data_IF_540848200607
#
_entry.id   IF_540848200607
#
_cell.length_a   1.000
_cell.length_b   1.000
_cell.length_c   1.000
_cell.angle_alpha   90.00
_cell.angle_beta   90.00
_cell.angle_gamma   90.00
#
_symmetry.space_group_name_H-M   'P 1'
#
loop_
_entity.id
_entity.type
_entity.pdbx_description
1 polymer ?
#
# COMPACT_ATOMS: atom_id res chain seq x y z
N UNK A 1 -14.45 24.53 79.42
CA UNK A 1 -13.40 24.50 78.16
C UNK A 1 -12.74 23.59 78.43
N UNK A 2 -12.28 22.73 77.56
CA UNK A 2 -11.20 21.45 77.24
C UNK A 2 -11.28 21.87 75.85
N UNK A 3 -10.15 21.59 75.16
CA UNK A 3 -10.05 21.22 73.43
C UNK A 3 -9.73 19.89 73.90
N UNK A 4 -10.48 18.68 73.20
CA UNK A 4 -9.69 17.62 72.52
C UNK A 4 -9.32 17.72 71.22
N UNK A 5 -8.44 17.64 71.08
CA UNK A 5 -7.10 17.14 70.33
C UNK A 5 -7.31 16.19 69.03
N UNK A 6 -8.47 16.01 68.33
CA UNK A 6 -8.63 14.80 67.23
C UNK A 6 -6.95 14.71 66.29
N UNK A 7 -6.21 13.79 66.80
CA UNK A 7 -5.24 12.96 65.92
C UNK A 7 -5.67 12.11 64.96
N UNK A 8 -5.88 12.61 63.53
CA UNK A 8 -6.36 11.56 62.13
C UNK A 8 -5.28 10.63 62.28
N UNK A 9 -5.80 9.42 62.60
CA UNK A 9 -5.16 7.85 62.43
C UNK A 9 -5.01 7.45 60.55
N UNK A 10 -3.62 8.04 60.12
CA UNK A 10 -4.04 7.41 58.78
C UNK A 10 -3.73 6.24 58.96
N UNK A 11 -4.33 5.17 58.34
CA UNK A 11 -4.39 3.84 57.81
C UNK A 11 -3.76 3.94 56.56
N UNK A 12 -2.16 3.42 56.87
CA UNK A 12 -1.35 2.44 56.06
C UNK A 12 -2.05 1.49 55.68
N UNK A 13 -2.70 0.92 54.49
CA UNK A 13 -2.90 0.17 54.05
C UNK A 13 -1.80 -0.38 53.50
N UNK A 14 -1.68 -1.74 53.94
CA UNK A 14 -1.24 -3.15 53.17
C UNK A 14 -1.52 -3.33 52.07
N UNK A 15 -1.09 -3.08 51.12
CA UNK A 15 -1.72 -3.56 49.92
C UNK A 15 -0.90 -5.10 49.46
N UNK A 16 -1.34 -6.11 50.27
CA UNK A 16 -0.37 -7.09 49.79
C UNK A 16 -0.73 -7.39 48.09
N UNK A 17 0.53 -7.15 47.60
CA UNK A 17 0.89 -7.14 46.21
C UNK A 17 0.89 -8.70 46.25
N UNK A 18 0.03 -9.31 45.57
CA UNK A 18 0.34 -11.14 45.24
C UNK A 18 0.54 -11.23 44.03
N UNK A 19 2.32 -11.55 44.33
CA UNK A 19 3.14 -12.14 43.32
C UNK A 19 2.55 -13.00 42.57
N UNK A 20 2.13 -12.65 41.28
CA UNK A 20 1.89 -13.47 40.40
C UNK A 20 2.65 -14.33 40.16
N UNK A 21 2.66 -15.78 40.45
CA UNK A 21 3.96 -16.77 39.96
C UNK A 21 3.69 -17.01 38.60
N UNK A 22 4.27 -16.32 37.88
CA UNK A 22 4.42 -16.96 36.22
C UNK A 22 5.51 -18.92 36.19
N UNK A 23 4.38 -19.30 36.05
CA UNK A 23 5.31 -20.59 35.43
C UNK A 23 6.14 -20.67 34.68
N UNK A 24 7.37 -21.45 34.70
CA UNK A 24 8.43 -21.79 33.55
C UNK A 24 7.76 -22.42 32.20
N UNK A 25 8.19 -22.48 31.39
CA UNK A 25 7.75 -23.17 30.19
C UNK A 25 8.55 -24.62 30.52
N UNK A 26 7.90 -25.75 30.72
CA UNK A 26 8.31 -27.09 30.48
C UNK A 26 9.72 -27.48 29.21
N UNK A 27 8.51 -26.97 28.27
CA UNK A 27 9.63 -27.50 26.81
C UNK A 27 11.18 -26.33 26.90
N UNK A 28 11.52 -25.47 27.59
CA UNK A 28 11.95 -24.70 27.89
C UNK A 28 13.20 -24.88 29.10
N UNK A 29 12.45 -25.31 29.60
CA UNK A 29 13.66 -25.46 31.21
C UNK A 29 13.95 -26.70 31.01
N UNK A 30 15.15 -27.22 30.64
CA UNK A 30 15.85 -28.61 30.78
C UNK A 30 16.04 -28.99 29.52
N UNK A 31 15.80 -28.53 28.50
CA UNK A 31 15.54 -29.13 27.22
C UNK A 31 17.17 -28.97 26.50
N UNK A 32 17.62 -29.99 26.07
CA UNK A 32 19.02 -29.73 25.16
C UNK A 32 19.26 -29.07 23.82
N UNK A 33 17.98 -28.63 23.69
CA UNK A 33 18.06 -27.42 22.72
C UNK A 33 18.03 -25.59 22.99
N UNK A 34 18.07 -25.75 24.39
CA UNK A 34 18.02 -24.13 25.37
C UNK A 34 18.77 -23.22 24.42
N UNK A 35 20.00 -23.42 24.15
CA UNK A 35 20.36 -22.62 23.33
C UNK A 35 20.39 -21.96 21.80
N UNK A 36 19.53 -22.61 21.30
CA UNK A 36 19.26 -22.54 20.05
C UNK A 36 17.41 -21.74 19.94
N UNK A 37 17.08 -22.52 21.47
CA UNK A 37 15.26 -21.70 21.62
C UNK A 37 16.22 -20.77 22.37
N UNK A 38 17.15 -20.06 23.01
CA UNK A 38 17.18 -18.76 23.28
C UNK A 38 17.49 -17.78 22.13
N UNK A 39 18.46 -17.82 20.88
CA UNK A 39 18.83 -17.47 19.87
C UNK A 39 17.17 -17.23 19.14
N UNK A 40 16.31 -18.18 19.23
CA UNK A 40 14.73 -18.00 18.94
C UNK A 40 14.44 -16.58 19.17
N UNK A 41 14.16 -16.98 20.81
CA UNK A 41 13.92 -15.93 21.60
C UNK A 41 14.98 -14.85 21.91
N UNK A 42 15.26 -14.01 21.09
CA UNK A 42 15.92 -12.91 21.10
C UNK A 42 15.44 -11.43 19.67
N UNK A 43 14.90 -10.88 20.32
CA UNK A 43 14.46 -9.59 19.14
C UNK A 43 14.68 -8.42 20.12
N UNK A 44 15.41 -7.70 20.14
CA UNK A 44 16.21 -6.39 20.98
C UNK A 44 15.22 -5.43 19.83
N UNK A 45 15.07 -5.21 19.07
CA UNK A 45 14.17 -4.12 18.30
C UNK A 45 12.88 -3.98 18.86
N UNK A 46 12.09 -5.21 19.65
CA UNK A 46 11.23 -5.40 20.03
C UNK A 46 11.04 -5.28 21.59
N UNK A 47 11.62 -5.56 22.35
CA UNK A 47 12.38 -5.10 23.72
C UNK A 47 13.15 -3.96 24.38
N UNK A 48 13.19 -2.94 23.46
CA UNK A 48 13.99 -1.80 23.37
C UNK A 48 15.27 -1.57 23.88
N UNK A 49 16.22 -2.91 23.66
CA UNK A 49 17.68 -3.06 23.55
C UNK A 49 18.09 -2.59 22.57
N UNK A 50 16.92 -1.82 20.98
CA UNK A 50 17.74 -1.80 20.13
C UNK A 50 16.78 -0.68 19.40
N UNK A 51 16.75 0.42 18.71
CA UNK A 51 16.00 0.98 17.89
C UNK A 51 15.87 0.91 16.74
N UNK A 52 14.63 0.65 16.48
CA UNK A 52 14.21 0.20 14.88
C UNK A 52 14.45 1.06 13.67
N UNK A 53 14.99 0.77 12.87
CA UNK A 53 15.91 2.01 11.91
C UNK A 53 14.69 1.89 10.28
N UNK A 54 14.91 2.64 9.92
CA UNK A 54 14.22 2.84 8.13
C UNK A 54 15.93 2.56 7.56
N UNK A 55 16.08 1.28 7.03
CA UNK A 55 16.83 0.79 6.07
C UNK A 55 16.75 1.75 4.73
N UNK A 56 18.35 2.42 4.25
CA UNK A 56 18.28 2.92 2.71
C UNK A 56 17.82 1.53 2.32
N UNK A 57 17.27 2.10 0.31
CA UNK A 57 16.13 1.01 -0.10
C UNK A 57 17.45 0.34 -1.27
N UNK A 58 18.68 1.35 -1.21
CA UNK A 58 19.69 0.76 -1.77
C UNK A 58 20.65 0.34 -1.31
N UNK A 59 20.86 0.16 -0.12
CA UNK A 59 21.61 -0.92 0.68
C UNK A 59 21.34 -2.14 0.90
N UNK A 60 22.49 -2.92 0.96
CA UNK A 60 22.38 -4.70 1.60
C UNK A 60 21.54 -4.35 2.84
N UNK A 61 20.53 -5.01 2.64
CA UNK A 61 20.03 -5.70 4.27
C UNK A 61 19.69 -7.13 4.69
N UNK A 62 20.12 -7.24 5.74
CA UNK A 62 20.55 -8.57 6.37
C UNK A 62 19.31 -8.83 7.14
N UNK A 63 18.73 -10.31 7.24
CA UNK A 63 17.76 -10.79 8.48
C UNK A 63 18.30 -11.56 9.47
N UNK A 64 18.18 -11.68 10.48
CA UNK A 64 19.20 -13.29 11.36
C UNK A 64 18.16 -14.20 11.20
N UNK A 65 16.47 -14.00 11.04
CA UNK A 65 16.06 -15.13 11.21
C UNK A 65 15.37 -15.26 9.82
N UNK A 66 14.58 -16.34 9.58
CA UNK A 66 14.37 -17.22 8.36
C UNK A 66 12.66 -18.03 8.39
N UNK A 67 11.77 -17.87 8.07
CA UNK A 67 10.77 -18.85 8.25
C UNK A 67 10.18 -19.02 7.45
N UNK A 68 9.84 -20.43 6.81
CA UNK A 68 8.48 -20.77 5.85
C UNK A 68 7.40 -20.92 6.48
N UNK A 69 6.53 -20.20 6.08
CA UNK A 69 5.21 -19.63 6.66
C UNK A 69 4.28 -20.68 5.53
N UNK A 70 3.55 -21.45 5.80
CA UNK A 70 1.98 -21.87 5.52
C UNK A 70 0.72 -21.16 6.01
N UNK A 71 -0.18 -20.77 4.78
CA UNK A 71 -0.99 -19.58 4.85
C UNK A 71 -2.26 -20.06 3.98
N UNK A 72 -3.82 -20.17 4.36
CA UNK A 72 -4.84 -20.43 4.44
C UNK A 72 -5.42 -18.94 3.59
N UNK A 73 -5.64 -18.51 3.04
CA UNK A 73 -6.78 -17.42 2.90
C UNK A 73 -7.34 -17.83 1.62
N UNK A 74 -8.88 -16.82 1.33
CA UNK A 74 -10.19 -17.09 1.08
C UNK A 74 -9.29 -17.28 -0.76
N UNK A 75 -8.32 -17.32 -1.16
CA UNK A 75 -7.77 -17.43 -2.51
C UNK A 75 -7.43 -18.99 -2.45
N UNK A 76 -7.37 -19.93 -1.60
CA UNK A 76 -6.71 -21.04 -1.15
C UNK A 76 -5.36 -21.02 -0.02
N UNK A 77 -4.69 -21.90 -0.08
CA UNK A 77 -3.92 -22.65 0.36
C UNK A 77 -2.28 -22.19 -0.47
N UNK A 78 -1.55 -21.51 0.58
CA UNK A 78 -0.17 -21.10 0.17
C UNK A 78 1.28 -20.78 1.31
N UNK A 79 2.08 -20.62 0.43
CA UNK A 79 3.69 -20.97 1.17
C UNK A 79 4.07 -19.63 1.00
N UNK A 80 4.73 -18.70 1.98
CA UNK A 80 5.86 -17.80 2.04
C UNK A 80 6.53 -17.66 2.81
N UNK A 81 8.14 -17.20 2.52
CA UNK A 81 9.02 -17.25 3.07
C UNK A 81 9.64 -16.09 3.93
N UNK A 82 9.38 -16.02 4.90
CA UNK A 82 9.87 -14.88 5.62
C UNK A 82 10.74 -14.52 6.60
N UNK A 83 11.66 -13.23 6.66
CA UNK A 83 12.99 -13.10 6.67
C UNK A 83 12.89 -11.46 7.71
N UNK A 84 13.24 -11.99 9.03
CA UNK A 84 13.12 -10.94 10.46
C UNK A 84 14.16 -10.98 10.41
N UNK A 85 14.54 -9.23 10.66
CA UNK A 85 15.77 -8.89 11.71
C UNK A 85 14.99 -8.27 13.06
N UNK A 86 15.59 -8.94 13.93
CA UNK A 86 14.81 -8.98 15.05
C UNK A 86 16.04 -7.70 16.13
N UNK A 87 16.84 -7.13 14.97
CA UNK A 87 17.61 -6.31 15.95
C UNK A 87 17.31 -5.00 15.33
N UNK A 88 16.73 -4.62 13.89
CA UNK A 88 16.62 -3.72 13.77
C UNK A 88 14.99 -3.32 13.15
N UNK A 89 13.83 -4.22 13.43
CA UNK A 89 12.94 -4.24 13.31
C UNK A 89 12.05 -4.55 12.30
N UNK A 90 12.76 -5.22 11.17
CA UNK A 90 12.14 -5.52 9.86
C UNK A 90 11.75 -6.70 9.69
N UNK A 91 10.65 -6.87 8.86
CA UNK A 91 10.24 -8.24 8.15
C UNK A 91 9.87 -8.33 6.57
N UNK A 92 11.39 -8.91 6.18
CA UNK A 92 10.89 -9.08 4.52
C UNK A 92 9.93 -10.65 4.54
N UNK A 93 9.45 -10.31 2.74
CA UNK A 93 8.97 -11.75 2.52
C UNK A 93 8.47 -12.07 1.50
N UNK A 94 8.20 -12.84 0.44
CA UNK A 94 7.98 -13.43 -0.84
C UNK A 94 6.18 -13.92 -0.83
N UNK A 95 5.87 -13.28 -2.16
CA UNK A 95 4.69 -13.64 -2.57
C UNK A 95 4.40 -14.54 -1.95
N UNK A 96 2.88 -14.91 -1.72
CA UNK A 96 2.38 -16.30 -1.67
C UNK A 96 2.19 -17.51 -3.24
N UNK A 97 2.80 -18.00 -3.17
CA UNK A 97 3.06 -19.92 -4.01
C UNK A 97 2.21 -20.27 -3.44
N UNK A 98 1.38 -21.08 -4.68
CA UNK A 98 0.57 -22.33 -4.38
C UNK A 98 1.62 -23.58 -4.49
N UNK A 99 3.11 -24.00 -4.99
CA UNK A 99 3.71 -24.38 -4.45
C UNK A 99 5.03 -24.33 -3.84
N UNK A 100 4.95 -25.71 -2.67
CA UNK A 100 6.56 -25.36 -1.69
C UNK A 100 7.42 -24.26 -2.69
N UNK A 101 8.26 -23.68 -1.62
CA UNK A 101 8.79 -22.57 -2.30
C UNK A 101 10.52 -22.90 -1.73
N UNK A 102 11.47 -22.50 -2.51
CA UNK A 102 12.75 -22.17 -1.70
C UNK A 102 12.76 -21.08 -0.86
N UNK A 103 13.64 -20.84 0.01
CA UNK A 103 13.56 -19.51 0.77
C UNK A 103 14.86 -18.64 0.28
N UNK A 104 15.56 -18.80 -0.94
CA UNK A 104 16.38 -18.32 -1.28
C UNK A 104 16.26 -16.93 -2.06
N UNK A 105 17.02 -16.25 -2.09
CA UNK A 105 16.41 -14.71 -2.63
C UNK A 105 17.08 -14.11 -4.18
N UNK A 106 16.45 -14.89 -5.51
CA UNK A 106 17.48 -14.92 -6.34
C UNK A 106 17.07 -13.64 -6.86
N UNK A 107 17.83 -12.40 -6.76
CA UNK A 107 17.51 -11.79 -7.52
C UNK A 107 17.57 -11.12 -9.00
N UNK A 108 18.08 -12.12 -9.69
CA UNK A 108 17.97 -12.23 -10.95
C UNK A 108 16.61 -12.90 -11.52
N UNK A 109 15.73 -13.61 -10.76
CA UNK A 109 14.68 -13.92 -11.24
C UNK A 109 13.97 -13.13 -11.81
N UNK A 110 13.20 -13.23 -13.48
CA UNK A 110 12.55 -12.33 -14.01
C UNK A 110 11.33 -12.14 -13.43
N UNK A 111 10.55 -13.02 -12.31
CA UNK A 111 8.86 -13.06 -11.64
C UNK A 111 9.97 -12.34 -9.75
N UNK A 112 11.16 -12.37 -9.67
CA UNK A 112 11.65 -11.74 -8.71
C UNK A 112 10.34 -10.98 -8.17
N UNK A 113 10.33 -10.81 -6.43
CA UNK A 113 9.65 -10.32 -5.82
C UNK A 113 9.60 -10.08 -4.43
N UNK A 114 9.87 -9.50 -3.92
CA UNK A 114 10.54 -9.07 -2.18
C UNK A 114 9.83 -8.11 -1.64
N UNK A 115 8.84 -7.83 -0.26
CA UNK A 115 8.87 -6.99 0.10
C UNK A 115 9.57 -6.86 1.15
N UNK A 116 10.03 -5.89 2.05
CA UNK A 116 10.09 -5.19 3.35
C UNK A 116 8.93 -4.80 4.12
N UNK A 117 8.98 -4.28 4.88
CA UNK A 117 8.61 -3.75 6.35
C UNK A 117 9.04 -3.79 7.52
N UNK A 118 8.84 -2.60 7.84
CA UNK A 118 9.26 -2.15 8.92
C UNK A 118 8.80 -1.74 10.30
N UNK A 119 9.09 -1.56 11.80
CA UNK A 119 8.27 -1.33 13.02
C UNK A 119 7.88 0.54 12.24
N UNK A 120 9.07 1.27 11.88
CA UNK A 120 8.95 2.53 11.49
C UNK A 120 7.73 2.85 10.89
N UNK A 121 6.85 2.06 9.91
CA UNK A 121 6.14 2.35 9.18
C UNK A 121 6.75 2.32 7.64
N UNK A 122 8.22 1.79 7.63
CA UNK A 122 8.30 1.78 6.27
C UNK A 122 8.14 0.63 5.71
N UNK A 123 7.85 0.85 3.81
CA UNK A 123 7.11 0.01 3.25
C UNK A 123 7.93 -0.51 2.03
N UNK A 124 8.71 -1.48 1.46
CA UNK A 124 10.02 -1.58 -0.04
C UNK A 124 9.26 -2.91 -0.39
N UNK A 125 8.74 -2.09 -2.16
CA UNK A 125 8.92 -3.02 -3.02
C UNK A 125 9.81 -3.88 -4.20
N UNK A 126 10.38 -4.76 -3.69
CA UNK A 126 11.23 -4.67 -4.64
C UNK A 126 10.86 -6.19 -5.59
N UNK A 127 11.12 -5.69 -7.10
CA UNK A 127 10.76 -6.15 -8.38
C UNK A 127 11.25 -6.14 -9.88
N UNK A 128 11.16 -7.36 -10.05
CA UNK A 128 11.84 -7.27 -11.81
C UNK A 128 10.72 -6.99 -12.85
N UNK A 129 11.24 -6.36 -13.44
CA UNK A 129 10.70 -6.28 -15.12
C UNK A 129 11.30 -6.85 -15.82
N UNK A 130 11.08 -7.40 -16.67
CA UNK A 130 11.99 -7.93 -18.30
C UNK A 130 11.29 -6.85 -19.44
N UNK A 131 12.18 -6.28 -20.06
CA UNK A 131 11.64 -5.12 -21.00
C UNK A 131 12.66 -5.07 -22.06
N UNK A 132 12.19 -5.54 -23.29
CA UNK A 132 12.72 -6.01 -24.60
C UNK A 132 14.34 -6.71 -24.56
N UNK A 133 13.98 -7.35 -23.33
CA UNK A 133 14.86 -8.75 -23.04
C UNK A 133 16.14 -8.30 -21.91
N UNK A 134 16.71 -6.84 -21.72
CA UNK A 134 16.69 -6.59 -20.29
C UNK A 134 16.27 -6.40 -19.38
N UNK A 135 16.73 -7.06 -17.92
CA UNK A 135 15.95 -7.26 -16.76
C UNK A 135 16.28 -5.70 -16.04
N UNK A 136 15.41 -5.45 -15.61
CA UNK A 136 15.21 -3.95 -14.98
C UNK A 136 15.03 -4.23 -13.20
N UNK A 137 15.32 -3.58 -12.60
CA UNK A 137 15.18 -4.39 -10.82
C UNK A 137 14.96 -3.05 -10.26
N UNK A 138 13.78 -2.85 -10.01
CA UNK A 138 12.87 -1.83 -8.71
C UNK A 138 12.41 -1.77 -7.71
N UNK A 139 12.64 -0.93 -7.02
CA UNK A 139 12.24 -0.48 -5.91
C UNK A 139 11.01 0.53 -5.59
N UNK A 140 10.00 0.61 -5.22
CA UNK A 140 8.76 0.79 -4.60
C UNK A 140 8.87 1.48 -3.12
N UNK A 141 9.16 2.56 -2.66
CA UNK A 141 9.27 3.40 -1.81
C UNK A 141 8.09 3.86 -0.91
N UNK A 142 6.39 3.17 -1.09
CA UNK A 142 5.61 3.54 -0.46
C UNK A 142 5.23 3.98 1.12
N UNK A 143 6.50 4.65 1.21
CA UNK A 143 6.71 5.78 2.93
C UNK A 143 5.79 6.83 2.46
N UNK A 144 4.54 7.04 1.89
CA UNK A 144 4.09 7.89 1.37
C UNK A 144 2.69 7.90 2.14
N UNK A 145 2.74 7.18 2.69
CA UNK A 145 1.17 6.69 4.13
C UNK A 145 1.53 5.34 5.07
N UNK A 146 1.33 6.20 6.11
CA UNK A 146 1.88 5.66 7.48
C UNK A 146 0.73 4.69 7.85
N UNK A 147 0.20 3.48 6.69
CA UNK A 147 -1.24 3.27 6.97
C UNK A 147 -1.24 1.60 7.08
N UNK A 148 -0.51 1.05 6.24
CA UNK A 148 -0.27 -0.37 6.23
C UNK A 148 0.00 -1.88 6.54
N UNK A 149 0.68 -1.14 8.21
CA UNK A 149 1.35 -2.10 9.27
C UNK A 149 0.08 -2.75 9.92
N UNK A 150 -0.70 -2.09 9.85
CA UNK A 150 -2.17 -2.46 10.97
C UNK A 150 -2.65 -3.88 10.16
N UNK A 151 -2.19 -3.93 9.06
CA UNK A 151 -3.29 -5.04 8.06
C UNK A 151 -2.57 -6.07 8.32
N UNK A 152 -0.78 -6.49 9.53
CA UNK A 152 -0.46 -7.56 9.29
C UNK A 152 -0.50 -7.79 10.64
N UNK A 153 -0.32 -7.07 11.65
CA UNK A 153 -1.23 -7.35 12.94
C UNK A 153 -1.86 -7.78 13.16
N UNK A 154 -2.18 -9.19 13.31
CA UNK A 154 -3.19 -10.17 14.75
C UNK A 154 -3.33 -9.15 16.08
N UNK A 155 -2.01 -8.95 16.28
CA UNK A 155 -2.37 -8.32 17.86
C UNK A 155 -3.55 -7.37 18.14
N UNK A 156 -4.57 -8.06 18.70
CA UNK A 156 -6.17 -7.77 19.12
C UNK A 156 -6.17 -6.13 19.95
N UNK A 157 -4.84 -5.89 20.32
CA UNK A 157 -4.96 -4.79 21.66
C UNK A 157 -6.26 -5.48 22.91
N UNK A 158 -6.30 -6.85 23.15
CA UNK A 158 -7.51 -7.65 23.65
C UNK A 158 -6.61 -8.40 24.40
N UNK A 159 -7.20 -8.88 25.87
CA UNK A 159 -6.42 -10.11 26.52
C UNK A 159 -6.72 -11.07 25.83
N UNK A 160 -5.34 -12.21 25.90
CA UNK A 160 -5.73 -14.02 25.22
C UNK A 160 -5.36 -14.22 26.88
N UNK A 161 -5.87 -15.73 26.89
CA UNK A 161 -5.72 -15.90 27.93
C UNK A 161 -5.50 -17.82 27.67
N UNK A 162 -4.44 -18.22 28.44
CA UNK A 162 -4.35 -19.54 28.33
C UNK A 162 -4.59 -20.64 28.21
N UNK A 163 -4.43 -21.47 27.60
CA UNK A 163 -5.47 -22.78 27.28
C UNK A 163 -4.78 -23.99 27.89
N UNK A 164 -5.30 -25.16 28.15
CA UNK A 164 -4.93 -26.31 28.83
C UNK A 164 -4.38 -27.16 27.73
N UNK A 165 -4.71 -26.95 26.32
CA UNK A 165 -4.19 -27.46 25.25
C UNK A 165 -2.90 -27.22 24.48
N UNK A 166 -1.70 -27.96 24.61
CA UNK A 166 -0.84 -27.69 24.05
C UNK A 166 -0.35 -28.51 22.74
N UNK A 167 0.52 -28.14 21.55
CA UNK A 167 0.75 -28.67 20.37
C UNK A 167 2.25 -28.86 20.46
N UNK A 168 2.47 -29.79 19.30
CA UNK A 168 4.22 -29.63 19.20
C UNK A 168 4.41 -28.91 17.89
N UNK A 169 5.55 -28.32 17.35
CA UNK A 169 5.94 -27.51 16.15
C UNK A 169 7.27 -28.43 16.06
N UNK A 170 7.68 -28.39 14.73
CA UNK A 170 9.63 -28.66 14.07
C UNK A 170 9.80 -30.24 15.01
N UNK A 171 8.97 -31.36 15.99
CA UNK A 171 9.53 -31.95 16.55
C UNK A 171 10.44 -32.07 17.79
N UNK A 172 10.25 -30.47 18.12
CA UNK A 172 10.75 -30.12 19.16
C UNK A 172 10.58 -29.17 20.34
N UNK A 173 9.35 -27.85 19.42
CA UNK A 173 9.10 -26.87 20.49
C UNK A 173 7.12 -27.52 20.63
N UNK A 174 6.93 -27.34 22.39
CA UNK A 174 5.79 -27.15 22.63
C UNK A 174 5.47 -25.63 22.31
N UNK A 175 3.81 -25.24 21.74
CA UNK A 175 3.27 -24.29 22.00
C UNK A 175 2.22 -24.31 22.75
N UNK A 176 1.41 -23.39 23.28
CA UNK A 176 0.25 -23.02 24.25
C UNK A 176 -0.83 -22.60 23.65
N UNK A 177 -2.32 -23.19 23.51
CA UNK A 177 -2.91 -22.03 22.96
C UNK A 177 -3.38 -20.94 23.41
N UNK A 178 -3.46 -19.77 23.88
CA UNK A 178 -3.76 -18.23 23.82
C UNK A 178 -5.48 -18.18 23.05
N UNK A 179 -6.67 -18.02 23.49
CA UNK A 179 -7.16 -17.63 23.25
C UNK A 179 -8.01 -16.51 23.45
N UNK A 180 -8.47 -14.79 22.76
CA UNK A 180 -9.83 -13.88 23.35
C UNK A 180 -10.92 -14.38 23.48
N UNK A 181 -11.45 -13.48 24.39
CA UNK A 181 -13.17 -14.11 25.01
C UNK A 181 -13.75 -13.50 23.74
N UNK A 182 -14.69 -14.53 23.12
CA UNK A 182 -15.56 -14.38 22.30
C UNK A 182 -15.60 -14.14 20.94
N UNK A 183 -14.23 -14.78 20.57
CA UNK A 183 -13.14 -14.77 19.28
C UNK A 183 -13.03 -16.72 19.10
N UNK A 184 -12.84 -16.55 18.06
CA UNK A 184 -12.81 -18.18 17.27
C UNK A 184 -11.24 -18.25 17.07
N UNK A 185 -10.68 -17.46 17.06
CA UNK A 185 -9.22 -17.21 16.74
C UNK A 185 -8.34 -17.73 17.88
N UNK A 186 -7.51 -18.75 17.42
CA UNK A 186 -6.50 -19.35 18.43
C UNK A 186 -4.99 -19.10 18.27
N UNK A 187 -4.60 -18.67 19.16
CA UNK A 187 -3.20 -18.51 19.02
C UNK A 187 -2.01 -19.23 19.62
N UNK A 188 -0.99 -20.33 18.80
CA UNK A 188 -0.58 -20.98 19.40
C UNK A 188 0.93 -20.50 19.90
N UNK A 189 1.41 -20.32 20.85
CA UNK A 189 2.42 -19.49 21.08
C UNK A 189 3.26 -19.91 22.12
N UNK A 190 4.47 -20.15 21.61
CA UNK A 190 6.21 -20.39 22.91
C UNK A 190 6.62 -19.03 23.22
N UNK A 191 7.38 -19.40 24.69
CA UNK A 191 8.17 -18.04 25.02
C UNK A 191 8.89 -19.43 26.34
N UNK A 192 9.17 -18.26 26.53
CA UNK A 192 10.53 -18.66 28.41
C UNK A 192 9.50 -18.70 29.40
N UNK A 193 8.52 -18.49 29.48
CA UNK A 193 6.99 -18.49 30.66
C UNK A 193 5.96 -18.71 29.77
N UNK A 194 4.68 -19.10 30.68
CA UNK A 194 3.63 -19.43 30.02
C UNK A 194 2.62 -18.85 31.30
N UNK A 195 2.54 -17.41 30.95
CA UNK A 195 1.27 -16.43 32.04
C UNK A 195 -0.06 -16.88 31.12
N UNK A 196 -0.68 -16.98 32.09
CA UNK A 196 -2.72 -17.43 32.47
C UNK A 196 -3.19 -16.00 31.31
N UNK A 197 -2.53 -15.06 31.39
CA UNK A 197 -3.14 -13.57 30.60
C UNK A 197 -1.88 -13.12 29.77
N UNK A 198 -2.15 -12.76 28.92
CA UNK A 198 -1.14 -12.44 27.89
C UNK A 198 -2.34 -10.65 26.76
N UNK A 199 -1.20 -9.74 27.03
CA UNK A 199 -1.78 -7.99 26.29
C UNK A 199 -0.85 -8.22 24.90
N UNK A 200 -1.55 -8.59 23.88
CA UNK A 200 -0.52 -8.59 22.70
C UNK A 200 -0.72 -7.31 21.51
N UNK A 201 -0.03 -6.47 21.70
CA UNK A 201 0.11 -4.80 21.04
C UNK A 201 0.54 -4.85 19.69
N UNK A 202 -0.09 -4.58 18.69
CA UNK A 202 0.92 -4.86 17.05
C UNK A 202 2.01 -3.40 16.99
N UNK A 203 1.93 -3.25 17.74
CA UNK A 203 3.65 -1.80 17.65
C UNK A 203 4.64 -2.69 18.59
N UNK A 204 4.82 -4.24 18.90
CA UNK A 204 5.63 -4.79 19.53
C UNK A 204 5.15 -6.09 19.15
N UNK A 205 4.93 -6.32 17.80
CA UNK A 205 5.00 -7.40 17.33
C UNK A 205 5.59 -7.13 15.85
N UNK A 206 6.59 -8.76 15.44
CA UNK A 206 7.45 -8.70 14.38
C UNK A 206 7.26 -9.68 13.40
N UNK A 207 6.29 -10.31 12.67
CA UNK A 207 5.96 -11.02 11.74
C UNK A 207 4.74 -10.72 10.54
N UNK A 208 4.61 -11.69 10.14
CA UNK A 208 3.32 -11.39 8.87
C UNK A 208 2.11 -12.58 9.09
N UNK A 209 1.20 -12.60 8.52
CA UNK A 209 0.37 -13.44 8.39
C UNK A 209 -0.23 -14.06 10.14
N UNK A 210 -0.61 -12.93 11.12
CA UNK A 210 -0.53 -13.51 12.31
C UNK A 210 0.73 -14.83 12.66
N UNK A 211 1.77 -14.57 12.86
CA UNK A 211 2.53 -15.64 12.71
C UNK A 211 3.94 -14.78 13.28
N UNK A 212 4.85 -15.04 14.16
CA UNK A 212 6.26 -14.34 14.00
C UNK A 212 6.17 -14.18 15.87
N UNK A 213 7.25 -12.82 15.93
CA UNK A 213 7.77 -12.50 17.39
C UNK A 213 6.23 -11.47 17.83
N UNK A 214 6.05 -11.55 18.95
CA UNK A 214 5.36 -10.81 20.23
C UNK A 214 5.74 -10.22 21.34
N UNK A 215 6.09 -8.86 21.67
CA UNK A 215 6.44 -8.89 23.02
C UNK A 215 6.07 -7.93 23.82
N UNK A 216 5.53 -8.48 25.02
CA UNK A 216 4.29 -8.34 25.83
C UNK A 216 5.27 -7.50 27.14
N UNK A 217 4.50 -7.83 28.19
CA UNK A 217 5.17 -7.27 29.35
C UNK A 217 5.96 -8.65 30.27
N UNK A 218 5.57 -9.89 30.26
CA UNK A 218 5.63 -10.88 30.58
C UNK A 218 7.01 -11.60 29.70
N UNK A 219 7.55 -10.99 28.88
CA UNK A 219 8.56 -10.87 27.54
C UNK A 219 7.99 -11.26 26.71
N UNK A 220 9.17 -12.36 25.71
CA UNK A 220 9.34 -12.34 24.25
C UNK A 220 8.29 -13.66 24.26
N UNK A 221 7.30 -13.71 22.96
CA UNK A 221 6.89 -15.21 22.68
C UNK A 221 6.78 -15.18 20.88
N UNK A 222 6.94 -16.26 20.56
CA UNK A 222 6.61 -16.44 19.28
C UNK A 222 5.34 -17.18 18.62
N UNK A 223 4.46 -16.56 18.22
CA UNK A 223 3.26 -17.35 17.44
C UNK A 223 3.62 -18.16 16.34
N UNK A 224 3.56 -19.60 16.67
CA UNK A 224 3.97 -20.41 16.40
C UNK A 224 2.71 -20.58 14.94
N UNK A 225 1.81 -20.45 14.94
CA UNK A 225 0.12 -20.89 14.59
C UNK A 225 -1.04 -19.53 15.20
N UNK A 226 -1.67 -19.30 14.25
CA UNK A 226 -2.90 -18.45 13.93
C UNK A 226 -4.27 -19.89 13.31
N UNK A 227 -4.91 -20.39 14.32
CA UNK A 227 -6.01 -21.03 13.45
C UNK A 227 -7.59 -20.78 13.79
N UNK A 228 -8.44 -21.20 13.20
CA UNK A 228 -9.93 -20.82 14.14
C UNK A 228 -10.52 -19.62 12.56
N UNK A 229 -9.61 -19.10 11.68
CA UNK A 229 -10.17 -18.03 10.56
C UNK A 229 -10.67 -17.16 11.01
N UNK A 230 -10.97 -16.78 12.13
CA UNK A 230 -11.49 -15.32 12.29
C UNK A 230 -11.90 -14.66 11.32
N UNK A 231 -12.68 -13.11 11.58
CA UNK A 231 -13.56 -12.19 10.60
C UNK A 231 -12.70 -12.41 9.17
N UNK A 232 -11.52 -12.75 9.00
CA UNK A 232 -10.60 -12.81 7.91
C UNK A 232 -10.76 -14.33 6.91
N UNK A 233 -11.22 -15.23 7.79
CA UNK A 233 -10.93 -16.35 7.26
C UNK A 233 -9.02 -16.74 6.62
N UNK A 234 -8.62 -16.29 7.66
CA UNK A 234 -7.01 -16.29 7.88
C UNK A 234 -6.45 -17.07 8.77
N UNK A 235 -6.08 -18.12 8.38
CA UNK A 235 -5.03 -19.41 9.08
C UNK A 235 -3.31 -18.95 8.59
N UNK A 236 -2.30 -19.74 9.34
CA UNK A 236 -1.06 -19.11 9.10
C UNK A 236 -0.41 -20.60 10.27
N UNK A 237 0.59 -21.27 9.86
CA UNK A 237 1.48 -21.82 10.60
C UNK A 237 2.86 -21.67 9.91
N UNK A 238 3.62 -21.36 11.24
CA UNK A 238 4.97 -21.68 10.69
C UNK A 238 5.52 -23.22 10.47
N UNK A 239 6.13 -23.50 9.15
CA UNK A 239 6.60 -24.68 8.94
C UNK A 239 8.08 -24.90 9.91
N UNK A 240 8.72 -24.03 9.24
CA UNK A 240 10.03 -24.22 9.39
C UNK A 240 10.56 -22.54 10.47
N UNK A 241 11.76 -22.38 11.16
CA UNK A 241 12.30 -21.27 11.65
C UNK A 241 13.38 -22.16 11.72
N UNK A 242 14.58 -20.90 11.68
CA UNK A 242 16.20 -21.32 11.30
C UNK A 242 16.54 -19.50 11.82
N UNK A 243 17.23 -19.55 12.43
CA UNK A 243 18.76 -18.45 12.82
C UNK A 243 19.82 -18.40 12.06
N UNK A 244 19.56 -17.85 10.92
CA UNK A 244 20.12 -18.01 9.42
C UNK A 244 20.34 -16.41 9.02
N UNK A 245 21.64 -16.07 9.21
CA UNK A 245 21.84 -14.67 8.25
C UNK A 245 21.54 -14.90 6.79
N UNK A 246 20.59 -14.33 6.35
CA UNK A 246 20.42 -13.93 5.21
C UNK A 246 20.23 -12.69 4.43
N UNK A 247 21.31 -12.29 3.66
CA UNK A 247 20.85 -10.63 3.27
C UNK A 247 20.72 -10.68 2.00
N UNK A 248 19.63 -9.86 1.50
CA UNK A 248 19.01 -8.83 0.51
C UNK A 248 20.23 -7.89 -0.30
N UNK A 249 20.77 -8.51 -1.31
CA UNK A 249 21.41 -7.09 -2.34
C UNK A 249 20.71 -6.06 -2.85
N UNK A 250 19.75 -5.50 -2.43
CA UNK A 250 19.06 -3.89 -2.72
C UNK A 250 20.23 -3.35 -3.60
N UNK A 251 21.22 -3.41 -3.50
CA UNK A 251 22.22 -2.04 -4.61
C UNK A 251 21.96 -2.36 -6.08
N UNK A 252 21.34 -3.65 -6.72
CA UNK A 252 21.07 -3.21 -7.41
C UNK A 252 19.51 -2.39 -7.82
N UNK A 253 18.54 -2.26 -7.22
CA UNK A 253 17.42 -2.24 -7.12
C UNK A 253 17.51 -0.55 -7.57
N UNK A 254 16.69 0.54 -8.69
CA UNK A 254 16.82 1.78 -8.57
C UNK A 254 14.86 2.06 -8.03
N UNK A 255 15.30 3.48 -7.52
CA UNK A 255 13.79 3.87 -7.10
C UNK A 255 13.19 4.44 -7.69
N UNK A 256 11.93 3.44 -8.29
CA UNK A 256 10.87 4.01 -9.36
C UNK A 256 10.74 5.09 -9.16
N UNK A 257 10.11 5.70 -8.03
CA UNK A 257 9.79 7.16 -8.25
C UNK A 257 10.59 8.41 -8.50
N UNK A 258 11.97 8.08 -8.37
CA UNK A 258 12.58 8.95 -8.30
C UNK A 258 12.96 9.06 -9.98
N UNK A 259 12.86 8.11 -10.71
CA UNK A 259 13.21 7.98 -12.07
C UNK A 259 12.01 8.03 -13.13
N UNK A 260 10.29 7.48 -12.45
CA UNK A 260 9.25 7.87 -13.52
C UNK A 260 8.75 9.46 -13.49
N UNK A 261 9.56 10.13 -12.16
CA UNK A 261 9.25 11.12 -12.57
C UNK A 261 10.23 12.63 -12.95
N UNK A 262 11.61 11.82 -13.48
CA UNK A 262 12.31 12.94 -13.74
C UNK A 262 12.02 12.19 -15.42
N UNK A 263 11.77 11.26 -15.61
CA UNK A 263 11.16 10.78 -17.28
C UNK A 263 9.90 11.46 -17.64
N UNK A 264 8.63 11.48 -17.02
CA UNK A 264 7.51 12.46 -16.68
C UNK A 264 7.69 13.48 -16.90
N UNK A 265 8.96 14.25 -16.17
CA UNK A 265 9.09 15.90 -16.36
C UNK A 265 9.58 16.07 -17.69
N UNK A 266 10.54 15.34 -18.28
CA UNK A 266 11.35 15.22 -19.60
C UNK A 266 10.66 15.25 -20.50
N UNK A 267 9.30 14.00 -20.10
CA UNK A 267 8.32 13.60 -21.55
C UNK A 267 7.09 15.22 -21.70
N UNK A 268 7.02 15.73 -21.08
CA UNK A 268 5.92 16.69 -20.69
C UNK A 268 6.84 17.93 -21.44
N UNK A 269 7.94 18.50 -20.77
CA UNK A 269 8.81 19.10 -21.43
C UNK A 269 8.83 19.25 -23.24
N UNK A 270 9.10 17.87 -23.64
CA UNK A 270 8.84 17.71 -24.82
C UNK A 270 7.04 18.00 -26.13
N UNK A 271 6.57 17.19 -25.04
CA UNK A 271 5.20 17.35 -25.24
C UNK A 271 5.12 19.09 -25.49
N UNK A 272 5.23 19.95 -24.28
CA UNK A 272 4.98 21.22 -24.60
C UNK A 272 5.50 22.12 -25.62
N UNK A 273 7.32 21.88 -26.21
CA UNK A 273 7.91 22.16 -27.52
C UNK A 273 7.02 21.84 -28.65
N UNK A 274 6.61 20.11 -28.46
CA UNK A 274 6.03 20.04 -29.90
C UNK A 274 4.25 20.78 -29.41
N UNK A 275 3.83 21.47 -28.93
CA UNK A 275 2.61 21.76 -28.68
C UNK A 275 2.67 23.44 -29.19
N UNK A 276 3.99 23.63 -28.72
CA UNK A 276 4.22 25.62 -28.82
C UNK A 276 4.70 25.53 -30.57
N UNK A 277 5.28 25.00 -31.20
CA UNK A 277 5.12 24.41 -32.47
C UNK A 277 4.22 24.77 -33.43
N UNK A 278 2.71 23.71 -32.96
CA UNK A 278 1.73 23.91 -33.17
C UNK A 278 1.07 25.05 -33.53
N UNK A 279 0.82 25.40 -32.25
CA UNK A 279 0.35 26.57 -32.20
C UNK A 279 0.43 27.55 -33.08
N UNK A 280 2.22 28.07 -32.95
CA UNK A 280 2.91 28.87 -33.98
C UNK A 280 2.34 28.27 -35.45
N UNK A 281 2.41 27.22 -35.95
CA UNK A 281 2.18 26.55 -37.20
C UNK A 281 0.65 26.90 -37.33
N UNK A 282 -0.13 26.74 -36.66
CA UNK A 282 -1.58 26.86 -36.73
C UNK A 282 -1.59 28.69 -36.61
N UNK A 283 -1.19 29.54 -36.25
CA UNK A 283 -0.87 30.94 -36.42
C UNK A 283 -1.27 31.67 -37.82
N UNK A 284 -0.28 30.53 -38.74
CA UNK A 284 0.03 31.26 -40.24
C UNK A 284 -0.97 30.07 -41.18
N UNK A 285 -2.07 29.72 -40.35
CA UNK A 285 -2.94 28.85 -41.54
C UNK A 285 -3.75 29.44 -41.81
N UNK A 286 -4.73 29.46 -43.12
CA UNK A 286 -5.76 29.69 -43.57
C UNK A 286 -7.10 29.60 -43.54
N UNK A 287 -6.98 27.56 -42.65
CA UNK A 287 -7.74 27.19 -42.59
C UNK A 287 -9.17 27.66 -41.96
N UNK A 288 -11.14 27.36 -42.36
CA UNK A 288 -11.64 27.92 -42.23
C UNK A 288 -11.88 27.68 -40.11
N UNK A 289 -11.44 26.27 -40.00
CA UNK A 289 -11.82 25.62 -38.56
C UNK A 289 -10.26 26.42 -37.68
N UNK A 290 -9.79 27.58 -37.92
CA UNK A 290 -8.26 27.65 -37.51
C UNK A 290 -8.61 28.12 -35.83
N UNK A 291 -9.69 28.74 -35.58
CA UNK A 291 -9.97 29.42 -34.38
C UNK A 291 -10.50 28.15 -33.35
N UNK A 292 -11.47 27.35 -33.69
CA UNK A 292 -11.50 26.16 -33.13
C UNK A 292 -10.13 25.52 -32.81
N UNK A 293 -9.38 25.14 -33.65
CA UNK A 293 -8.22 24.16 -33.71
C UNK A 293 -7.27 25.06 -32.73
N UNK A 294 -7.03 26.87 -32.88
CA UNK A 294 -5.88 27.60 -31.82
C UNK A 294 -6.61 27.39 -30.33
N UNK A 295 -8.20 27.41 -30.15
CA UNK A 295 -9.00 26.96 -28.67
C UNK A 295 -8.39 25.75 -28.07
N UNK A 296 -8.25 24.49 -29.27
CA UNK A 296 -8.11 23.41 -28.55
C UNK A 296 -6.26 22.96 -28.31
N UNK A 297 -5.37 23.91 -29.12
CA UNK A 297 -4.30 23.94 -28.92
C UNK A 297 -3.49 24.69 -27.66
N UNK A 298 -4.67 25.36 -27.66
CA UNK A 298 -4.21 26.15 -26.12
C UNK A 298 -4.37 25.84 -24.98
N UNK A 299 -5.56 25.46 -25.07
CA UNK A 299 -6.60 24.35 -23.78
C UNK A 299 -5.54 23.12 -23.77
N UNK A 300 -4.87 22.33 -25.22
CA UNK A 300 -3.97 20.85 -24.50
C UNK A 300 -2.75 21.55 -23.80
N UNK A 301 -2.25 22.96 -23.84
CA UNK A 301 -1.06 24.07 -23.19
C UNK A 301 -1.13 23.62 -22.01
N UNK A 302 -2.60 24.19 -21.62
CA UNK A 302 -3.07 24.03 -20.44
C UNK A 302 -2.64 23.31 -19.66
N UNK A 303 -3.63 21.97 -20.09
CA UNK A 303 -3.98 20.68 -19.50
C UNK A 303 -1.67 20.15 -19.05
N UNK A 304 -1.58 20.43 -20.45
CA UNK A 304 0.26 19.96 -19.67
C UNK A 304 1.07 20.60 -19.03
N UNK A 305 0.53 21.98 -18.94
CA UNK A 305 1.20 22.88 -17.66
C UNK A 305 1.04 22.62 -16.49
N UNK A 306 -0.35 21.96 -15.74
CA UNK A 306 -1.30 21.69 -14.79
C UNK A 306 -0.19 19.82 -14.87
N UNK A 307 -0.47 19.45 -15.71
CA UNK A 307 0.28 17.62 -15.50
C UNK A 307 2.02 18.34 -15.16
N UNK A 308 2.60 18.95 -16.15
CA UNK A 308 4.16 19.35 -15.04
C UNK A 308 4.07 19.91 -13.93
N UNK A 309 3.25 20.82 -13.38
CA UNK A 309 3.10 21.24 -12.23
C UNK A 309 2.40 20.12 -11.21
N UNK A 310 1.82 19.15 -11.34
CA UNK A 310 1.66 18.28 -10.61
C UNK A 310 2.99 17.08 -10.47
N UNK A 311 3.62 16.96 -11.40
CA UNK A 311 4.94 15.97 -11.25
C UNK A 311 5.56 16.94 -10.22
N UNK A 312 6.22 18.25 -10.46
CA UNK A 312 6.72 18.62 -9.76
C UNK A 312 6.25 19.20 -8.51
N UNK A 313 5.14 19.38 -7.98
CA UNK A 313 4.62 19.31 -6.77
C UNK A 313 4.58 17.48 -5.98
N UNK A 314 4.48 16.80 -7.12
CA UNK A 314 4.76 15.65 -6.51
C UNK A 314 6.66 15.01 -6.04
N UNK A 315 6.79 15.50 -6.51
CA UNK A 315 8.66 15.65 -6.11
C UNK A 315 9.09 16.23 -5.12
N UNK A 316 8.09 17.59 -5.14
CA UNK A 316 8.71 18.09 -3.80
C UNK A 316 7.97 17.89 -2.11
N UNK A 317 6.97 16.70 -2.48
CA UNK A 317 6.55 15.92 -1.33
C UNK A 317 5.17 16.78 -1.49
N UNK A 318 4.47 17.53 -2.10
CA UNK A 318 3.28 18.34 -1.55
C UNK A 318 2.15 17.58 -2.29
N UNK A 319 1.77 16.60 -1.71
CA UNK A 319 0.68 15.99 -1.94
C UNK A 319 -0.50 16.26 -2.13
N UNK A 320 -1.45 17.01 -1.20
CA UNK A 320 -2.57 18.09 -1.24
C UNK A 320 -2.17 18.71 -2.38
N UNK A 321 -1.46 19.57 -3.21
CA UNK A 321 -0.74 20.70 -4.05
C UNK A 321 -1.28 19.20 -4.91
N UNK A 322 -0.30 18.51 -5.43
CA UNK A 322 -0.62 17.55 -6.38
C UNK A 322 -2.14 17.41 -6.96
N UNK A 323 -2.74 17.00 -5.76
CA UNK A 323 -3.92 16.56 -5.44
C UNK A 323 -5.48 17.70 -6.39
N UNK A 324 -4.84 18.74 -5.52
CA UNK A 324 -5.45 19.83 -6.15
C UNK A 324 -5.27 20.19 -7.85
N UNK A 325 -3.85 19.96 -8.28
CA UNK A 325 -3.51 19.97 -9.49
C UNK A 325 -4.55 18.88 -10.55
N UNK A 326 -4.62 17.37 -9.97
CA UNK A 326 -5.08 17.12 -10.37
C UNK A 326 -6.86 16.90 -10.98
N UNK A 327 -7.73 17.51 -9.65
CA UNK A 327 -8.47 18.07 -9.72
C UNK A 327 -8.98 19.19 -10.86
N UNK A 328 -7.97 20.01 -10.89
CA UNK A 328 -7.94 20.65 -12.02
C UNK A 328 -8.01 20.23 -13.77
N UNK A 329 -6.27 19.43 -13.93
CA UNK A 329 -6.46 18.32 -15.08
C UNK A 329 -7.71 17.86 -15.74
N UNK A 330 -8.43 17.17 -14.48
CA UNK A 330 -9.58 16.58 -14.79
C UNK A 330 -10.78 17.62 -15.57
N UNK A 331 -10.63 18.87 -15.01
CA UNK A 331 -11.50 20.03 -15.60
C UNK A 331 -11.01 20.11 -16.95
N UNK A 332 -9.94 20.95 -16.66
CA UNK A 332 -9.46 21.31 -17.90
C UNK A 332 -9.12 19.99 -19.69
N UNK A 333 -8.90 18.86 -18.91
CA UNK A 333 -9.86 17.47 -19.86
C UNK A 333 -10.89 17.86 -20.04
N UNK A 334 -11.10 17.44 -19.60
CA UNK A 334 -13.29 17.72 -19.58
C UNK A 334 -13.71 18.63 -21.11
N UNK A 335 -12.98 20.43 -20.40
CA UNK A 335 -13.09 21.18 -21.31
C UNK A 335 -12.42 20.85 -23.04
N UNK A 336 -11.13 20.60 -22.81
CA UNK A 336 -10.80 19.83 -23.63
C UNK A 336 -11.42 19.15 -24.82
N UNK A 337 -12.44 17.73 -24.23
CA UNK A 337 -13.17 16.81 -25.21
C UNK A 337 -14.01 17.98 -25.58
N UNK A 338 -14.60 19.27 -25.12
CA UNK A 338 -16.00 19.64 -25.68
C UNK A 338 -15.08 20.62 -26.80
N UNK A 339 -13.86 21.52 -26.51
CA UNK A 339 -13.44 22.10 -27.44
C UNK A 339 -13.07 21.64 -28.90
N UNK A 340 -12.54 20.29 -28.87
CA UNK A 340 -12.30 18.86 -29.45
C UNK A 340 -13.51 18.55 -30.69
N UNK A 341 -14.61 18.75 -29.69
CA UNK A 341 -15.44 18.39 -30.62
C UNK A 341 -16.10 19.86 -31.43
N UNK A 342 -16.41 20.64 -31.30
CA UNK A 342 -16.15 21.84 -31.91
C UNK A 342 -15.57 21.88 -32.69
N UNK A 343 -14.19 21.84 -32.91
CA UNK A 343 -13.42 21.94 -34.28
C UNK A 343 -13.56 20.39 -35.25
N UNK A 344 -14.40 19.77 -34.41
CA UNK A 344 -14.60 18.19 -35.42
C UNK A 344 -15.69 18.94 -36.21
N UNK A 345 -17.17 19.36 -35.33
CA UNK A 345 -17.82 20.25 -35.87
C UNK A 345 -17.95 20.76 -37.13
N UNK A 346 -16.72 21.56 -36.48
CA UNK A 346 -16.20 22.87 -38.06
C UNK A 346 -15.95 21.90 -39.39
N UNK A 347 -15.26 21.17 -39.28
CA UNK A 347 -14.52 20.43 -39.68
C UNK A 347 -15.47 19.72 -40.85
N UNK A 348 -16.64 18.93 -40.20
CA UNK A 348 -17.64 18.59 -40.83
C UNK A 348 -18.39 19.88 -41.60
N UNK A 349 -19.02 20.99 -40.61
CA UNK A 349 -19.40 21.70 -42.32
C UNK A 349 -18.74 21.98 -42.87
N UNK A 350 -17.43 22.81 -43.09
CA UNK A 350 -16.57 22.87 -44.26
C UNK A 350 -16.54 21.54 -45.11
N UNK A 351 -16.61 20.64 -44.91
CA UNK A 351 -17.02 19.36 -45.60
C UNK A 351 -18.19 19.10 -46.33
N UNK A 352 -19.64 19.66 -45.33
CA UNK A 352 -20.63 19.75 -45.60
C UNK A 352 -21.01 20.66 -46.91
N UNK A 353 -20.38 22.01 -46.58
CA UNK A 353 -20.46 22.89 -48.05
C UNK A 353 -19.91 22.58 -49.44
N UNK A 354 -18.90 21.82 -49.22
CA UNK A 354 -18.04 21.06 -50.22
C UNK A 354 -18.30 20.20 -51.08
N UNK A 355 -19.35 19.28 -50.53
CA UNK A 355 -19.37 17.87 -50.74
C UNK A 355 -21.24 18.62 -51.88
N UNK A 356 -21.08 17.96 -53.16
CA UNK A 356 -22.64 17.77 -54.15
C UNK A 356 -23.10 16.42 -54.34
N UNK A 357 -22.48 16.01 -53.36
CA UNK A 357 -23.32 14.08 -53.66
C UNK A 357 -24.17 14.29 -52.43
N UNK A 358 -25.42 14.07 -52.83
CA UNK A 358 -26.36 13.69 -51.92
C UNK A 358 -26.20 12.55 -51.15
N UNK A 359 -25.34 11.42 -51.36
CA UNK A 359 -25.09 10.12 -50.50
C UNK A 359 -24.13 11.03 -49.30
N UNK A 360 -23.39 11.24 -49.75
CA UNK A 360 -22.07 11.53 -48.90
C UNK A 360 -23.13 12.99 -47.94
N UNK A 361 -23.85 13.62 -48.33
CA UNK A 361 -23.84 14.77 -47.51
C UNK A 361 -25.31 14.58 -46.37
N UNK A 362 -26.08 13.16 -46.70
CA UNK A 362 -26.75 12.85 -45.90
C UNK A 362 -25.80 12.07 -44.89
N UNK A 363 -24.94 11.21 -45.07
CA UNK A 363 -24.05 10.70 -43.99
C UNK A 363 -23.16 12.02 -43.55
N UNK A 364 -22.44 13.15 -43.53
CA UNK A 364 -21.68 14.07 -42.90
C UNK A 364 -22.87 14.95 -42.19
N UNK A 365 -24.09 14.93 -42.52
CA UNK A 365 -25.49 15.74 -42.09
C UNK A 365 -25.31 14.97 -40.49
N UNK A 366 -25.94 13.25 -40.73
CA UNK A 366 -26.06 12.12 -39.56
C UNK A 366 -24.56 12.48 -38.56
N UNK A 367 -23.57 12.68 -39.48
CA UNK A 367 -22.21 12.80 -38.09
C UNK A 367 -21.87 13.80 -37.51
N UNK A 368 -22.60 15.00 -37.92
CA UNK A 368 -22.83 16.61 -37.70
C UNK A 368 -23.43 16.16 -36.02
N UNK A 369 -24.87 15.68 -36.24
CA UNK A 369 -26.10 15.91 -35.10
C UNK A 369 -25.40 14.78 -34.39
N UNK A 370 -24.78 13.62 -34.49
CA UNK A 370 -24.15 12.83 -33.67
C UNK A 370 -22.68 13.69 -33.04
N UNK A 371 -22.10 14.50 -33.65
CA UNK A 371 -21.10 15.13 -32.97
C UNK A 371 -21.64 16.38 -32.09
N UNK A 372 -22.89 16.67 -32.55
CA UNK A 372 -23.61 18.24 -31.46
C UNK A 372 -24.44 17.62 -30.19
N UNK A 373 -25.17 15.82 -30.42
CA UNK A 373 -25.34 14.87 -29.23
C UNK A 373 -23.89 14.73 -28.48
N UNK A 374 -22.75 14.31 -29.04
CA UNK A 374 -21.77 14.19 -28.04
C UNK A 374 -21.19 15.32 -27.28
N UNK A 375 -21.19 16.53 -27.88
CA UNK A 375 -20.85 17.87 -27.41
C UNK A 375 -21.70 18.32 -26.17
N UNK A 376 -22.92 17.88 -26.31
CA UNK A 376 -23.91 18.15 -25.34
C UNK A 376 -24.15 17.88 -24.28
N UNK A 377 -23.14 16.88 -24.26
CA UNK A 377 -23.78 15.58 -23.76
C UNK A 377 -21.89 15.41 -22.88
N UNK A 378 -20.92 15.65 -23.25
CA UNK A 378 -19.88 16.34 -22.48
C UNK A 378 -19.91 17.49 -22.01
N UNK A 379 -20.47 18.48 -21.93
CA UNK A 379 -20.58 19.83 -21.68
C UNK A 379 -21.72 19.51 -20.17
N UNK A 380 -22.56 18.44 -20.26
CA UNK A 380 -22.86 18.28 -18.93
C UNK A 380 -21.66 17.52 -17.85
N UNK A 381 -21.10 16.66 -18.44
CA UNK A 381 -19.94 16.17 -17.53
C UNK A 381 -18.96 17.14 -17.71
N UNK A 382 -18.93 17.97 -17.75
CA UNK A 382 -17.61 19.51 -17.44
C UNK A 382 -18.71 20.41 -17.00
N UNK A 383 -20.29 20.26 -16.88
CA UNK A 383 -21.10 20.72 -15.35
C UNK A 383 -20.82 20.36 -14.03
N UNK A 384 -21.03 19.12 -14.36
CA UNK A 384 -20.95 17.85 -13.04
C UNK A 384 -19.48 18.23 -12.56
N UNK A 385 -18.57 18.35 -13.07
CA UNK A 385 -17.40 18.66 -12.55
C UNK A 385 -16.90 19.61 -12.08
N UNK A 386 -17.47 20.79 -12.33
CA UNK A 386 -17.45 22.28 -12.01
C UNK A 386 -18.11 22.27 -10.79
N UNK A 387 -19.14 21.72 -10.71
CA UNK A 387 -20.15 21.54 -9.41
C UNK A 387 -19.23 20.63 -8.57
N UNK A 388 -18.77 19.80 -8.73
CA UNK A 388 -17.46 19.07 -8.21
C UNK A 388 -16.93 19.75 -7.18
N UNK A 389 -16.20 20.28 -8.18
CA UNK A 389 -14.71 20.83 -7.73
C UNK A 389 -15.83 22.61 -6.50
N UNK A 390 -17.01 22.80 -6.64
CA UNK A 390 -17.45 24.21 -6.14
C UNK A 390 -17.92 23.35 -4.85
N UNK A 391 -18.41 21.72 -4.71
CA UNK A 391 -19.19 21.38 -3.83
C UNK A 391 -17.97 20.85 -2.61
N UNK A 392 -16.83 20.69 -2.83
CA UNK A 392 -15.33 19.59 -2.30
C UNK A 392 -14.50 21.02 -1.88
N UNK A 393 -14.16 22.34 -2.01
CA UNK A 393 -13.36 23.05 -1.83
C UNK A 393 -12.81 22.31 -0.79
N UNK A 394 -10.93 22.28 -0.88
CA UNK A 394 -10.25 21.79 0.37
C UNK A 394 -10.29 20.28 0.21
N UNK A 395 -10.95 19.71 -0.43
CA UNK A 395 -11.08 17.99 -0.39
C UNK A 395 -10.94 17.62 -1.85
N UNK A 396 -10.00 17.43 -2.09
CA UNK A 396 -9.23 17.36 -3.44
C UNK A 396 -9.64 15.91 -3.35
N UNK A 397 -9.18 14.87 -2.71
CA UNK A 397 -9.37 13.84 -2.53
C UNK A 397 -10.63 12.96 -2.91
N UNK A 398 -12.06 13.81 -2.34
CA UNK A 398 -13.45 13.37 -2.40
C UNK A 398 -13.38 14.11 -3.54
N UNK A 399 -13.41 15.16 -4.23
CA UNK A 399 -13.96 15.43 -5.52
C UNK A 399 -13.41 14.48 -6.50
N UNK A 400 -11.92 13.94 -7.04
CA UNK A 400 -11.01 13.18 -7.63
C UNK A 400 -12.08 12.02 -7.81
N UNK A 401 -12.72 11.28 -6.36
CA UNK A 401 -13.41 10.06 -6.53
C UNK A 401 -14.06 10.11 -6.93
N UNK A 402 -15.45 11.28 -6.68
CA UNK A 402 -16.57 11.72 -7.21
C UNK A 402 -16.86 12.19 -8.93
N UNK A 403 -15.91 12.73 -9.72
CA UNK A 403 -15.59 12.99 -10.94
C UNK A 403 -14.99 11.27 -11.41
N UNK A 404 -14.46 10.50 -10.98
CA UNK A 404 -13.94 9.27 -11.44
C UNK A 404 -15.58 8.48 -11.72
N UNK A 405 -16.57 8.32 -10.22
CA UNK A 405 -17.57 8.50 -10.23
C UNK A 405 -18.92 8.54 -11.17
N UNK A 406 -18.53 9.63 -11.89
CA UNK A 406 -19.40 10.31 -12.87
C UNK A 406 -18.70 9.66 -14.27
N UNK A 407 -18.03 9.91 -14.16
CA UNK A 407 -17.59 8.93 -15.59
C UNK A 407 -17.38 7.33 -15.78
N UNK A 408 -17.49 6.67 -14.26
CA UNK A 408 -18.28 5.17 -14.40
C UNK A 408 -19.36 5.29 -14.94
N UNK A 409 -20.07 5.90 -14.11
CA UNK A 409 -21.78 6.05 -14.46
C UNK A 409 -22.01 6.23 -15.82
N UNK A 410 -21.45 6.83 -16.39
CA UNK A 410 -21.61 7.53 -18.06
C UNK A 410 -21.06 6.19 -18.76
N UNK A 411 -21.76 5.02 -18.54
CA UNK A 411 -21.55 3.99 -19.62
C UNK A 411 -21.99 3.70 -21.26
N UNK A 412 -22.45 4.98 -21.76
CA UNK A 412 -23.37 5.02 -22.86
C UNK A 412 -22.65 5.73 -23.52
N UNK A 413 -22.30 6.28 -24.44
CA UNK A 413 -21.88 7.10 -25.48
C UNK A 413 -23.46 7.40 -26.00
N UNK A 414 -23.25 8.69 -26.34
CA UNK A 414 -24.24 9.01 -27.67
C UNK A 414 -23.40 8.64 -29.14
N UNK A 415 -24.21 7.99 -29.91
CA UNK A 415 -23.95 7.38 -31.27
C UNK A 415 -22.88 6.07 -30.96
N UNK A 416 -23.54 4.99 -30.26
CA UNK A 416 -22.46 3.56 -30.70
C UNK A 416 -24.29 2.96 -32.11
N UNK A 417 -23.55 2.73 -32.97
CA UNK A 417 -24.15 1.73 -33.96
C UNK A 417 -24.73 0.46 -33.04
#
# INVERSE_FOLDING_TARGET
MKYACLVPFLFFTNLAFTQVVIEPNPSYTNSPEQPVLDEWLDAASLDGRTEPEIPNPSQKICFDKRMLIKARAPQGIGYTCVFVNTKIGLVGYTPFSKTSISCDLDVNDPNFIFNIIGLKGTHFNYYNTLRNGVLKQHVLTNNRRPSDLISSSIGVNEPVYKKDEQREFFGKVKAWEYKATGRTESWWMFGKTLPDKLIMQPNKYLGLFGVGYQYVEQGLFIILQLSGGGAYNFEAEILELEDVPTCFNSTLFRIVEENEMAEAAQSLQQAQERLDRRIEQNSSSDHPCKAYKDKVLKQNKKVADIAKQQVQSMQQGHQTQSMQQHVERELETAQLMVDGLDEDICKNNVQLARTQNQSSRQRLEQERNCLQQRREFEQQILSRFKSIKGQYPGQPAKAIKEMVQVRQDIKRKPCTN
#
